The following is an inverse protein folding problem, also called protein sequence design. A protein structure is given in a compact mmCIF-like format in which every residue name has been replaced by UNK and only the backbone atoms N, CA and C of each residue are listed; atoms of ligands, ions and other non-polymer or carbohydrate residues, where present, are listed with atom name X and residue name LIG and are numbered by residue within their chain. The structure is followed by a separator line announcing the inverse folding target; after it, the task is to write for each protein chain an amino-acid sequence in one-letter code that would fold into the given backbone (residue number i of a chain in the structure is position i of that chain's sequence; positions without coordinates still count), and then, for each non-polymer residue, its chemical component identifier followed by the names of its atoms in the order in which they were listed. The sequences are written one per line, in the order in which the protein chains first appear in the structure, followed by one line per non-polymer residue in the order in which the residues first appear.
data_IF_982064147850
#
_entry.id   IF_982064147850
#
_cell.length_a   1.000
_cell.length_b   1.000
_cell.length_c   1.000
_cell.angle_alpha   90.00
_cell.angle_beta   90.00
_cell.angle_gamma   90.00
#
_symmetry.space_group_name_H-M   'P 1'
#
loop_
_entity.id
_entity.type
_entity.pdbx_description
1 polymer ?
#
# COMPACT_ATOMS: atom_id res chain seq x y z
N UNK A 1 4.62 3.90 15.28
CA UNK A 1 3.97 3.65 15.75
C UNK A 1 3.41 3.46 13.89
N UNK A 2 2.79 3.34 13.35
CA UNK A 2 2.27 2.98 11.98
C UNK A 2 1.06 3.24 12.42
N UNK A 3 0.31 4.28 12.41
CA UNK A 3 -0.83 4.73 12.28
C UNK A 3 -2.34 3.56 11.20
N UNK A 4 -2.86 3.30 11.50
CA UNK A 4 -3.68 2.77 10.60
C UNK A 4 -3.95 3.28 9.21
N UNK A 5 -4.33 5.08 9.06
CA UNK A 5 -3.89 5.64 7.57
C UNK A 5 -2.25 5.70 7.31
N UNK A 6 -1.19 5.36 7.77
CA UNK A 6 -0.22 4.54 6.83
C UNK A 6 0.01 3.77 6.34
N UNK A 7 -1.17 2.69 6.07
CA UNK A 7 -1.60 1.47 4.87
C UNK A 7 -1.92 1.56 4.31
N UNK A 8 -1.54 0.63 3.03
CA UNK A 8 -1.87 0.69 1.65
C UNK A 8 -2.25 -0.18 1.17
N UNK A 9 -3.62 -0.69 0.77
CA UNK A 9 -4.08 -1.63 0.40
C UNK A 9 -4.22 -1.79 -1.31
N UNK A 10 -3.62 -3.06 -2.05
CA UNK A 10 -3.48 -3.02 -3.49
C UNK A 10 -5.38 -3.46 -3.81
N UNK A 11 -5.69 -2.46 -4.12
CA UNK A 11 -6.88 -2.39 -4.90
C UNK A 11 -7.40 -3.71 -6.02
N UNK A 12 -6.54 -4.29 -6.21
CA UNK A 12 -6.76 -5.56 -7.60
C UNK A 12 -7.61 -6.25 -6.66
N UNK A 13 -8.83 -6.69 -7.82
CA UNK A 13 -9.64 -8.03 -7.31
C UNK A 13 -9.08 -9.13 -6.35
N UNK A 14 -8.33 -9.49 -7.56
CA UNK A 14 -7.47 -11.05 -6.97
C UNK A 14 -5.98 -10.52 -5.67
N UNK A 15 -5.86 -9.56 -5.14
CA UNK A 15 -4.78 -9.28 -4.75
C UNK A 15 -4.96 -9.04 -2.90
N UNK A 16 -5.39 -7.67 -2.76
CA UNK A 16 -5.93 -7.31 -1.44
C UNK A 16 -4.24 -7.41 -0.59
N UNK A 17 -3.14 -7.22 -1.50
CA UNK A 17 -1.78 -6.99 -0.47
C UNK A 17 -1.67 -5.80 0.21
N UNK A 18 -1.70 -5.76 1.40
CA UNK A 18 -1.16 -4.49 2.39
C UNK A 18 0.19 -4.26 2.95
N UNK A 19 0.58 -3.32 2.30
CA UNK A 19 2.13 -2.31 2.51
C UNK A 19 1.93 -1.67 3.99
N UNK A 20 2.88 -2.36 4.73
CA UNK A 20 2.92 -1.56 6.32
C UNK A 20 4.14 -1.18 6.12
N UNK A 21 4.63 0.16 6.20
CA UNK A 21 5.56 0.83 6.53
C UNK A 21 6.24 0.89 7.23
N UNK A 22 5.97 0.37 8.53
CA UNK A 22 6.73 -0.35 9.94
C UNK A 22 7.51 -1.40 9.26
N UNK A 23 6.80 -2.04 8.78
CA UNK A 23 7.62 -3.55 8.15
C UNK A 23 8.27 -3.43 6.87
N UNK A 24 8.30 -2.69 6.18
CA UNK A 24 8.63 -2.35 4.97
C UNK A 24 7.92 -3.17 3.36
N UNK A 25 8.65 -3.66 2.70
CA UNK A 25 8.49 -4.65 2.17
C UNK A 25 9.59 -5.61 1.49
N UNK A 26 9.90 -6.26 1.81
CA UNK A 26 11.28 -7.75 1.99
C UNK A 26 11.35 -7.92 0.43
N UNK A 27 9.78 -8.29 -0.25
CA UNK A 27 9.73 -8.77 -1.58
C UNK A 27 10.32 -7.66 -2.74
N UNK A 28 9.36 -6.65 -2.44
CA UNK A 28 10.12 -5.52 -3.45
C UNK A 28 10.91 -4.58 -2.67
N UNK A 29 12.35 -5.46 -1.94
CA UNK A 29 13.41 -4.45 -1.08
C UNK A 29 13.19 -3.42 -0.54
N UNK A 30 12.13 -3.22 -0.08
CA UNK A 30 11.64 -1.70 0.55
C UNK A 30 12.37 -2.12 2.09
N UNK A 31 13.26 -1.09 2.63
CA UNK A 31 13.45 -1.27 3.89
C UNK A 31 11.90 -0.78 5.18
N UNK A 32 12.41 -1.46 6.09
CA UNK A 32 11.26 -1.05 7.06
C UNK A 32 11.45 0.30 7.08
N UNK A 33 10.53 1.20 7.72
CA UNK A 33 10.13 2.57 7.83
C UNK A 33 10.10 3.63 6.67
N UNK A 34 10.31 2.82 5.50
CA UNK A 34 9.64 3.43 4.31
C UNK A 34 8.04 3.58 3.82
N UNK A 35 7.62 5.31 3.78
CA UNK A 35 6.29 5.32 3.80
C UNK A 35 6.27 5.08 2.52
N UNK A 36 4.46 4.43 1.88
CA UNK A 36 4.48 4.25 0.71
C UNK A 36 4.41 5.30 -0.52
N UNK A 37 4.04 6.71 0.13
CA UNK A 37 5.06 7.46 -0.64
C UNK A 37 6.19 7.98 -1.07
N UNK A 38 7.28 7.39 -0.55
CA UNK A 38 8.52 7.03 -0.78
C UNK A 38 9.07 6.09 -1.41
N UNK A 39 7.83 5.03 -1.80
CA UNK A 39 8.28 3.96 -2.53
C UNK A 39 8.40 4.70 -4.22
N UNK A 40 9.44 4.07 -4.43
CA UNK A 40 9.91 4.19 -6.26
C UNK A 40 9.01 4.05 -7.15
N UNK A 41 8.70 4.99 -8.01
CA UNK A 41 7.99 4.38 -8.83
C UNK A 41 7.81 3.15 -9.65
N UNK A 42 9.24 2.18 -9.89
CA UNK A 42 8.70 1.01 -10.71
C UNK A 42 8.43 0.07 -10.02
N UNK A 43 8.13 0.18 -8.16
CA UNK A 43 7.91 -0.76 -7.04
C UNK A 43 6.51 -1.12 -7.77
N UNK A 44 6.53 -2.24 -7.75
CA UNK A 44 5.27 -2.96 -8.31
C UNK A 44 4.63 -3.92 -7.16
N UNK A 45 3.11 -4.20 -6.60
CA UNK A 45 3.03 -4.91 -5.43
C UNK A 45 3.57 -6.58 -5.91
N UNK A 46 4.21 -6.89 -4.60
CA UNK A 46 4.80 -8.34 -4.60
C UNK A 46 3.91 -8.91 -4.84
N UNK A 47 3.07 -9.27 -4.83
CA UNK A 47 1.88 -10.08 -5.09
C UNK A 47 0.92 -10.19 -6.34
N UNK A 48 0.94 -9.41 -6.99
CA UNK A 48 0.05 -8.80 -8.60
C UNK A 48 1.12 -8.07 -9.07
N UNK A 49 2.15 -7.79 -8.81
CA UNK A 49 2.59 -6.94 -9.90
C UNK A 49 1.81 -5.11 -10.36
N UNK A 50 0.55 -5.30 -9.85
CA UNK A 50 0.16 -4.02 -9.68
C UNK A 50 0.66 -2.93 -9.28
N UNK A 51 0.73 -1.49 -10.01
CA UNK A 51 1.61 -0.34 -9.90
C UNK A 51 1.04 0.21 -8.24
N UNK A 52 2.02 1.16 -7.93
CA UNK A 52 1.48 1.88 -6.75
C UNK A 52 0.13 2.82 -7.29
N UNK A 53 -0.06 3.01 -7.86
CA UNK A 53 -1.54 3.73 -8.26
C UNK A 53 -2.62 2.78 -7.85
N UNK A 54 -2.40 1.76 -7.88
CA UNK A 54 -3.72 1.06 -7.63
C UNK A 54 -3.90 0.15 -6.62
N UNK A 55 -2.80 1.15 -5.35
CA UNK A 55 -2.73 1.11 -3.86
C UNK A 55 -3.87 2.13 -3.24
N UNK A 56 -4.55 2.01 -2.28
CA UNK A 56 -5.31 3.26 -1.69
C UNK A 56 -4.69 2.74 -0.30
N UNK A 57 -4.66 4.24 0.53
CA UNK A 57 -4.72 4.14 1.87
C UNK A 57 -6.07 2.99 2.30
N UNK A 58 -5.90 3.05 3.79
CA UNK A 58 -6.44 1.77 4.69
C UNK A 58 -8.14 2.34 5.75
N UNK A 59 -7.26 3.76 5.40
CA UNK A 59 -8.14 4.37 6.70
C UNK A 59 -7.82 5.83 6.61
N UNK A 60 -9.08 6.27 6.56
CA UNK A 60 -9.36 8.12 6.22
C UNK A 60 -9.70 8.43 4.90
N UNK A 61 -9.94 10.38 4.76
CA UNK A 61 -10.24 10.63 3.60
C UNK A 61 -9.29 10.19 2.01
N UNK A 62 -10.53 9.42 1.44
CA UNK A 62 -10.02 8.74 0.39
C UNK A 62 -9.52 7.35 0.44
N UNK A 63 -9.75 6.36 1.51
CA UNK A 63 -9.93 5.24 1.65
C UNK A 63 -11.00 4.83 0.96
N UNK A 64 -10.64 3.49 0.28
CA UNK A 64 -11.94 2.56 -0.26
C UNK A 64 -13.18 1.88 0.19
N UNK A 65 -13.08 2.02 1.48
CA UNK A 65 -14.71 2.31 2.48
C UNK A 65 -15.11 3.64 2.56
N UNK A 66 -14.54 4.60 1.84
CA UNK A 66 -15.22 6.05 1.75
C UNK A 66 -16.08 6.22 0.43
N UNK A 67 -15.31 5.50 -0.50
CA UNK A 67 -15.92 5.94 -1.77
C UNK A 67 -17.24 5.31 -2.42
N UNK A 68 -17.82 4.16 -1.19
CA UNK A 68 -19.07 3.30 -1.65
C UNK A 68 -19.83 3.25 -0.55
N UNK A 69 -20.13 4.28 0.05
CA UNK A 69 -21.63 5.01 1.13
C UNK A 69 -22.13 5.86 0.22
#
# INVERSE_FOLDING_TARGET
MANPEDIWQCQTVNCGYMYNPDKGDRKGKIPKGTRFEDLPDDWKCPICGATKKMFKPLMGEGSVAAEGA
#
